data_IF_735487991240
#
_entry.id   IF_735487991240
#
_cell.length_a   1.000
_cell.length_b   1.000
_cell.length_c   1.000
_cell.angle_alpha   90.00
_cell.angle_beta   90.00
_cell.angle_gamma   90.00
#
_symmetry.space_group_name_H-M   'P 1'
#
loop_
_entity.id
_entity.type
_entity.pdbx_description
1 polymer ?
#
# COMPACT_ATOMS: atom_id res chain seq x y z
N UNK A 1 12.45 -23.59 7.75
CA UNK A 1 11.72 -24.36 6.29
C UNK A 1 11.51 -23.50 5.23
N UNK A 2 12.51 -23.64 4.31
CA UNK A 2 12.47 -23.08 3.06
C UNK A 2 11.31 -23.92 2.02
N UNK A 3 10.61 -23.29 1.76
CA UNK A 3 9.60 -24.29 0.34
C UNK A 3 10.03 -23.80 -0.93
N UNK A 4 10.84 -24.15 -1.92
CA UNK A 4 10.76 -24.06 -2.86
C UNK A 4 9.49 -24.49 -3.42
N UNK A 5 9.20 -24.05 -4.57
CA UNK A 5 8.06 -24.49 -5.50
C UNK A 5 8.06 -23.60 -7.27
N UNK A 6 8.45 -24.25 -7.73
CA UNK A 6 8.29 -23.54 -9.11
C UNK A 6 7.09 -23.67 -9.61
N UNK A 7 6.97 -22.36 -9.89
CA UNK A 7 5.41 -21.99 -10.62
C UNK A 7 6.07 -20.97 -11.11
N UNK A 8 5.63 -20.85 -12.82
CA UNK A 8 6.12 -19.95 -13.78
C UNK A 8 5.16 -18.59 -14.15
N UNK A 9 4.96 -18.35 -12.82
CA UNK A 9 4.70 -16.93 -12.83
C UNK A 9 5.03 -15.61 -11.68
N UNK A 10 6.49 -15.70 -11.64
CA UNK A 10 7.26 -14.62 -11.18
C UNK A 10 8.64 -13.97 -12.48
N UNK A 11 7.20 -12.24 -12.91
CA UNK A 11 7.84 -11.69 -13.10
C UNK A 11 6.90 -10.41 -12.86
N UNK A 12 7.66 -9.12 -12.03
CA UNK A 12 7.40 -7.80 -11.63
C UNK A 12 6.91 -7.62 -10.40
N UNK A 13 7.31 -7.39 -9.27
CA UNK A 13 7.33 -6.32 -8.46
C UNK A 13 6.85 -5.10 -9.09
N UNK A 14 5.69 -3.95 -8.64
CA UNK A 14 5.31 -3.04 -8.69
C UNK A 14 4.15 -3.61 -8.67
N UNK A 15 3.00 -2.52 -7.71
CA UNK A 15 1.57 -2.94 -7.52
C UNK A 15 0.75 -4.41 -7.12
N UNK A 16 0.72 -4.31 -5.63
CA UNK A 16 -0.13 -5.48 -4.98
C UNK A 16 -1.42 -4.28 -5.09
N UNK A 17 -2.32 -5.03 -5.69
CA UNK A 17 -3.55 -4.56 -4.98
C UNK A 17 -3.92 -4.56 -4.07
N UNK A 18 -4.46 -3.60 -3.53
CA UNK A 18 -5.44 -3.47 -1.98
C UNK A 18 -6.79 -4.33 -2.58
N UNK A 19 -6.78 -5.99 -1.56
CA UNK A 19 -7.94 -6.73 -2.01
C UNK A 19 -8.55 -5.66 -0.89
N UNK A 20 -9.60 -5.04 -1.45
CA UNK A 20 -11.05 -4.56 -1.02
C UNK A 20 -11.23 -3.77 0.42
N UNK A 21 -10.90 -1.95 0.31
CA UNK A 21 -11.71 -1.16 0.87
C UNK A 21 -11.70 0.11 0.39
N UNK A 22 -12.94 0.10 0.02
CA UNK A 22 -13.25 1.69 -0.77
C UNK A 22 -13.11 1.76 -2.17
N UNK A 23 -14.23 1.44 -2.92
CA UNK A 23 -14.76 1.72 -3.86
C UNK A 23 -14.73 3.41 -3.71
N UNK A 24 -13.85 3.98 -3.21
CA UNK A 24 -13.87 5.61 -3.53
C UNK A 24 -13.57 5.42 -4.77
N UNK A 25 -14.14 6.74 -5.72
CA UNK A 25 -14.17 7.37 -6.87
C UNK A 25 -13.06 8.06 -6.05
N UNK A 26 -11.82 8.05 -6.48
CA UNK A 26 -10.47 7.99 -6.16
C UNK A 26 -10.15 9.43 -7.39
N UNK A 27 -10.46 10.64 -7.23
CA UNK A 27 -9.78 11.17 -8.70
C UNK A 27 -8.65 11.27 -8.96
N UNK A 28 -7.44 10.74 -8.36
CA UNK A 28 -6.16 10.60 -8.24
C UNK A 28 -5.06 9.46 -8.98
N UNK A 29 -5.49 9.17 -9.94
CA UNK A 29 -4.55 8.45 -10.68
C UNK A 29 -3.68 8.94 -11.03
N UNK A 30 -2.27 8.44 -10.39
CA UNK A 30 -0.91 9.06 -10.33
C UNK A 30 0.26 7.66 -10.86
N UNK A 31 0.36 7.82 -12.05
CA UNK A 31 1.49 6.81 -12.17
C UNK A 31 2.94 7.06 -12.66
N UNK A 32 3.97 7.37 -12.09
CA UNK A 32 5.09 7.40 -11.85
C UNK A 32 5.84 6.20 -13.12
N UNK A 33 6.24 6.20 -14.44
CA UNK A 33 6.55 5.45 -14.95
C UNK A 33 7.76 5.11 -16.21
N UNK A 34 8.76 4.26 -16.81
CA UNK A 34 9.99 4.53 -17.37
C UNK A 34 9.44 3.88 -19.05
N UNK A 35 8.55 3.75 -19.51
CA UNK A 35 7.99 2.80 -20.68
C UNK A 35 7.11 4.14 -21.44
N UNK A 36 7.94 3.95 -22.09
CA UNK A 36 7.56 5.03 -23.80
C UNK A 36 6.36 4.13 -24.24
N UNK A 37 6.02 2.92 -24.43
CA UNK A 37 5.71 1.78 -25.65
C UNK A 37 4.33 1.17 -24.61
N UNK A 38 3.99 1.74 -23.74
CA UNK A 38 2.42 1.02 -22.92
C UNK A 38 1.51 1.26 -24.53
N UNK A 39 0.60 0.23 -24.19
CA UNK A 39 -0.68 0.63 -25.18
C UNK A 39 -1.42 1.36 -24.63
N UNK A 40 -2.14 2.70 -25.23
CA UNK A 40 -2.14 3.63 -25.05
C UNK A 40 -1.86 5.00 -24.47
N UNK A 41 -0.48 5.29 -24.96
CA UNK A 41 -0.04 6.47 -24.55
C UNK A 41 0.01 7.25 -26.32
N UNK A 42 0.59 8.12 -25.72
CA UNK A 42 0.47 9.20 -26.97
C UNK A 42 1.83 9.00 -27.83
N UNK A 43 1.61 8.49 -29.10
CA UNK A 43 2.79 8.16 -29.93
C UNK A 43 3.38 9.19 -30.61
N UNK A 44 3.02 10.63 -30.33
CA UNK A 44 4.04 11.68 -30.90
C UNK A 44 4.27 12.15 -29.71
N UNK A 45 5.00 11.49 -28.58
CA UNK A 45 5.70 12.49 -27.63
C UNK A 45 7.02 11.82 -28.11
N UNK A 46 7.80 13.57 -27.54
CA UNK A 46 9.50 13.45 -28.23
C UNK A 46 9.82 12.23 -27.14
N UNK A 47 11.07 11.73 -28.56
CA UNK A 47 12.09 11.12 -27.64
C UNK A 47 12.97 11.18 -27.27
N UNK A 48 13.89 10.37 -26.05
CA UNK A 48 14.18 11.03 -25.09
C UNK A 48 16.12 11.59 -25.95
N UNK A 49 16.14 11.04 -27.24
CA UNK A 49 17.47 11.88 -27.78
C UNK A 49 16.77 13.17 -28.16
N UNK A 50 15.66 13.50 -27.98
CA UNK A 50 15.46 14.58 -28.77
C UNK A 50 15.13 15.93 -27.50
N UNK A 51 14.92 15.24 -26.38
CA UNK A 51 14.61 15.97 -25.26
C UNK A 51 15.80 16.62 -24.49
N UNK A 52 16.83 17.94 -24.04
CA UNK A 52 17.70 18.48 -23.17
C UNK A 52 17.42 18.01 -21.93
N UNK A 53 18.08 17.85 -20.95
CA UNK A 53 17.79 18.60 -19.65
C UNK A 53 17.13 19.48 -18.78
N UNK A 54 16.23 19.31 -18.15
CA UNK A 54 14.92 20.63 -18.20
C UNK A 54 13.81 20.57 -18.94
N UNK A 55 14.30 19.86 -20.06
CA UNK A 55 12.67 20.12 -20.98
C UNK A 55 11.80 19.15 -20.45
N UNK A 56 10.65 19.46 -20.32
CA UNK A 56 9.12 18.82 -20.56
C UNK A 56 8.35 18.62 -22.00
N UNK A 57 7.51 17.85 -22.06
CA UNK A 57 6.70 17.31 -22.83
C UNK A 57 5.16 16.99 -22.45
N UNK A 58 3.91 17.10 -22.86
CA UNK A 58 3.11 16.85 -21.95
C UNK A 58 1.93 16.88 -23.09
N UNK A 59 0.80 15.91 -23.20
CA UNK A 59 -0.61 15.57 -23.77
C UNK A 59 -1.43 15.77 -22.55
N UNK A 60 -2.69 15.60 -22.94
CA UNK A 60 -4.14 15.59 -22.46
C UNK A 60 -4.33 14.30 -23.05
N UNK A 61 -4.38 13.49 -22.35
CA UNK A 61 -5.01 11.92 -22.56
C UNK A 61 -6.22 12.08 -22.64
N UNK A 62 -7.06 12.21 -21.82
CA UNK A 62 -8.60 12.28 -22.05
C UNK A 62 -8.45 13.94 -21.18
N UNK A 63 -10.07 13.95 -21.17
CA UNK A 63 -10.67 15.56 -20.90
C UNK A 63 -10.04 16.16 -19.80
N UNK A 64 -9.63 15.03 -18.68
CA UNK A 64 -8.95 15.29 -16.99
C UNK A 64 -7.47 14.69 -17.34
N UNK A 65 -6.82 14.06 -17.65
CA UNK A 65 -6.06 13.10 -16.95
C UNK A 65 -4.42 13.94 -18.32
N UNK A 66 -3.48 14.46 -17.92
CA UNK A 66 -2.34 14.77 -18.33
C UNK A 66 -1.41 13.87 -18.44
N UNK A 67 -0.95 13.84 -19.08
CA UNK A 67 0.92 13.12 -19.52
C UNK A 67 1.79 14.23 -19.66
N UNK A 68 2.65 13.74 -18.79
CA UNK A 68 4.19 14.84 -18.88
C UNK A 68 5.35 13.59 -19.01
N UNK A 69 6.03 13.76 -19.25
CA UNK A 69 7.15 13.77 -20.25
C UNK A 69 8.39 14.61 -19.55
N UNK A 70 9.48 14.21 -19.05
CA UNK A 70 10.35 15.13 -18.33
C UNK A 70 11.84 14.76 -18.86
N UNK A 71 13.14 15.39 -19.12
CA UNK A 71 13.91 15.25 -18.80
C UNK A 71 14.91 15.57 -17.95
N UNK A 72 15.34 14.42 -16.89
CA UNK A 72 16.46 14.95 -16.07
C UNK A 72 17.80 14.62 -16.73
N UNK A 73 18.79 13.56 -15.78
CA UNK A 73 19.82 12.19 -16.61
C UNK A 73 18.95 11.19 -17.28
N UNK A 74 17.54 11.27 -16.97
CA UNK A 74 16.67 9.64 -17.51
C UNK A 74 15.26 10.54 -17.43
N UNK A 75 14.48 10.47 -18.52
CA UNK A 75 13.34 10.73 -18.72
C UNK A 75 12.35 10.14 -17.64
N UNK A 76 11.54 10.76 -17.18
CA UNK A 76 10.59 10.64 -16.09
C UNK A 76 9.45 10.87 -16.97
N UNK A 77 8.13 9.88 -16.86
CA UNK A 77 7.00 9.84 -17.37
C UNK A 77 5.76 9.91 -16.20
N UNK A 78 5.12 11.24 -15.91
CA UNK A 78 4.29 11.29 -14.83
C UNK A 78 2.72 11.65 -15.59
N UNK A 79 1.60 10.83 -15.07
CA UNK A 79 0.13 11.06 -15.18
C UNK A 79 -0.06 11.27 -14.18
N UNK A 80 -1.08 12.72 -14.02
CA UNK A 80 -2.44 13.75 -13.39
C UNK A 80 -3.03 14.02 -14.06
N UNK A 81 -4.10 14.74 -13.24
CA UNK A 81 -5.55 15.67 -13.39
C UNK A 81 -5.22 16.92 -12.64
N UNK A 82 -4.44 16.89 -12.19
CA UNK A 82 -4.73 17.94 -11.25
C UNK A 82 -3.40 19.24 -11.23
N UNK A 83 -2.65 19.43 -12.41
CA UNK A 83 -1.33 20.25 -12.31
C UNK A 83 -1.09 20.84 -13.70
N UNK A 84 -0.95 22.35 -14.01
CA UNK A 84 -1.30 23.35 -14.40
C UNK A 84 0.58 22.35 -15.49
N UNK A 85 0.15 21.59 -16.73
CA UNK A 85 1.84 21.34 -16.69
C UNK A 85 2.19 21.81 -17.38
N UNK A 86 2.03 23.42 -17.21
CA UNK A 86 3.14 24.49 -17.76
C UNK A 86 4.06 24.94 -16.74
N UNK A 87 3.44 24.79 -15.59
CA UNK A 87 4.13 25.09 -14.16
C UNK A 87 5.55 24.49 -13.68
N UNK A 88 6.26 25.11 -13.38
CA UNK A 88 7.64 24.66 -13.50
C UNK A 88 7.59 25.36 -11.93
N UNK A 89 8.72 24.63 -11.40
CA UNK A 89 9.41 24.15 -10.18
C UNK A 89 10.87 24.64 -10.00
N UNK A 90 12.11 24.95 -9.44
CA UNK A 90 13.21 24.71 -9.34
C UNK A 90 13.26 24.00 -8.29
N UNK A 91 14.28 22.60 -8.92
CA UNK A 91 14.46 21.76 -8.09
C UNK A 91 16.49 21.27 -7.80
N UNK A 92 16.43 21.06 -6.91
CA UNK A 92 18.10 21.29 -6.34
C UNK A 92 18.62 20.03 -6.82
N UNK A 93 19.27 19.45 -7.86
CA UNK A 93 20.24 18.12 -7.97
C UNK A 93 21.24 18.43 -7.74
N UNK A 94 21.54 17.13 -7.20
CA UNK A 94 23.17 16.79 -7.01
C UNK A 94 24.02 16.62 -8.22
N UNK A 95 25.20 16.84 -8.86
CA UNK A 95 25.79 16.87 -10.18
C UNK A 95 26.93 14.98 -9.45
N UNK A 96 27.07 14.76 -10.55
CA UNK A 96 28.28 13.32 -10.21
C UNK A 96 29.62 13.83 -9.81
N UNK A 97 30.17 15.15 -10.30
CA UNK A 97 31.18 15.71 -9.57
C UNK A 97 30.57 16.57 -8.40
N UNK A 98 30.09 16.35 -7.52
CA UNK A 98 29.23 16.51 -6.47
C UNK A 98 29.08 18.09 -6.44
N UNK A 99 28.87 18.77 -7.38
CA UNK A 99 28.47 20.32 -7.20
C UNK A 99 27.00 19.94 -7.32
N UNK A 100 26.06 20.98 -6.92
CA UNK A 100 24.64 21.51 -7.14
C UNK A 100 24.06 22.28 -8.45
N UNK A 101 23.57 22.00 -8.97
CA UNK A 101 22.64 22.28 -9.71
C UNK A 101 21.39 22.27 -9.61
N UNK A 102 20.44 24.08 -10.30
CA UNK A 102 18.97 24.33 -9.80
C UNK A 102 18.53 24.25 -11.81
N UNK A 103 17.85 22.84 -11.37
CA UNK A 103 17.04 22.70 -12.63
C UNK A 103 15.78 22.79 -12.82
N UNK A 104 15.26 23.21 -13.29
CA UNK A 104 14.00 23.53 -14.04
C UNK A 104 12.95 22.13 -14.10
N UNK A 105 11.86 21.96 -13.36
CA UNK A 105 11.13 20.79 -13.45
C UNK A 105 9.41 21.49 -12.91
N UNK A 106 8.86 20.09 -14.05
CA UNK A 106 7.18 20.59 -13.83
C UNK A 106 6.90 20.23 -12.27
N UNK A 107 6.00 20.97 -11.94
CA UNK A 107 5.75 21.01 -10.55
C UNK A 107 4.76 19.34 -10.06
N UNK A 108 4.07 19.20 -11.02
CA UNK A 108 3.87 17.67 -10.85
C UNK A 108 4.61 16.44 -10.90
N UNK A 109 6.23 16.95 -10.93
CA UNK A 109 7.06 16.05 -10.92
C UNK A 109 7.42 16.03 -9.74
N UNK A 110 7.26 17.01 -9.04
CA UNK A 110 7.81 17.63 -7.74
C UNK A 110 6.75 17.05 -7.18
N UNK A 111 5.43 17.48 -7.24
CA UNK A 111 4.69 16.56 -6.62
C UNK A 111 4.73 15.35 -5.93
N UNK A 112 4.73 14.48 -7.13
CA UNK A 112 4.41 12.85 -7.44
C UNK A 112 6.04 12.49 -6.30
N UNK A 113 6.93 13.42 -6.37
CA UNK A 113 8.46 13.01 -5.50
C UNK A 113 7.87 12.95 -4.13
N UNK A 114 7.28 14.38 -3.64
CA UNK A 114 6.82 14.31 -2.03
C UNK A 114 5.47 13.45 -1.95
N UNK A 115 5.18 13.28 -2.59
CA UNK A 115 3.82 12.01 -2.21
C UNK A 115 4.60 11.11 -1.55
N UNK A 116 5.08 10.67 -3.03
CA UNK A 116 5.99 8.50 -2.56
C UNK A 116 6.92 9.12 -1.37
N UNK A 117 7.46 10.03 -1.30
CA UNK A 117 8.22 9.97 0.01
C UNK A 117 7.34 10.06 1.79
N UNK A 118 6.50 11.37 1.38
CA UNK A 118 5.31 11.07 2.60
C UNK A 118 4.49 9.10 2.32
N UNK A 119 4.39 8.80 1.53
CA UNK A 119 4.11 7.41 1.82
C UNK A 119 4.87 6.71 2.39
N UNK A 120 5.94 6.92 2.16
CA UNK A 120 7.15 6.05 2.83
C UNK A 120 7.38 5.99 4.37
N UNK A 121 7.57 7.47 4.41
CA UNK A 121 7.33 7.94 6.06
C UNK A 121 6.21 7.31 6.93
N UNK A 122 4.70 7.37 6.20
CA UNK A 122 3.50 7.35 7.04
C UNK A 122 3.77 5.43 7.30
N UNK A 123 4.57 4.77 6.13
CA UNK A 123 4.20 3.19 6.32
C UNK A 123 5.11 3.22 7.76
N UNK A 124 6.62 3.64 7.76
CA UNK A 124 7.20 3.53 8.53
C UNK A 124 7.01 3.90 10.15
N UNK A 125 6.27 5.24 10.06
CA UNK A 125 5.59 5.45 11.66
C UNK A 125 4.44 4.14 12.12
N UNK A 126 3.55 3.68 11.08
CA UNK A 126 2.87 2.85 10.71
C UNK A 126 2.87 1.73 11.62
N UNK A 127 3.95 1.07 11.01
CA UNK A 127 4.82 0.01 11.10
C UNK A 127 5.29 -0.06 12.37
N UNK A 128 5.92 1.57 13.34
CA UNK A 128 6.93 1.50 14.29
C UNK A 128 5.62 1.29 15.34
N UNK A 129 4.63 2.45 15.48
CA UNK A 129 3.10 2.08 16.07
C UNK A 129 2.32 0.58 16.15
N UNK A 130 2.33 0.27 15.42
CA UNK A 130 2.33 -1.38 15.09
C UNK A 130 2.97 -2.12 16.26
N UNK A 131 4.55 -2.13 16.09
CA UNK A 131 5.50 -2.96 16.92
C UNK A 131 5.07 -2.35 18.09
N UNK A 132 4.99 -0.71 18.30
CA UNK A 132 4.97 -0.82 19.60
C UNK A 132 3.33 -1.70 20.37
N UNK A 133 2.40 -1.09 19.98
CA UNK A 133 1.34 -1.46 20.35
C UNK A 133 1.25 -2.71 20.40
N UNK A 134 2.35 -4.09 19.75
CA UNK A 134 2.50 -5.57 19.97
C UNK A 134 3.29 -5.47 21.22
N UNK A 135 4.34 -4.68 21.45
CA UNK A 135 5.18 -4.81 22.50
C UNK A 135 4.11 -4.57 24.14
N UNK A 136 3.34 -3.44 23.95
CA UNK A 136 2.46 -2.87 25.14
C UNK A 136 1.58 -3.98 25.12
N UNK A 137 0.89 -4.73 24.55
CA UNK A 137 -0.39 -5.62 25.07
C UNK A 137 0.00 -6.59 25.97
N UNK A 138 -0.72 -6.28 27.17
CA UNK A 138 -1.10 -8.03 27.76
C UNK A 138 -1.76 -9.25 26.76
N UNK A 139 -0.72 -9.70 27.73
CA UNK A 139 -1.29 -11.48 27.00
C UNK A 139 -2.97 -11.61 26.97
N UNK A 140 -3.67 -11.91 25.84
CA UNK A 140 -4.48 -12.13 25.51
C UNK A 140 -5.07 -13.44 26.17
N UNK A 141 -6.26 -13.19 27.13
CA UNK A 141 -6.28 -14.59 27.86
C UNK A 141 -7.99 -14.62 27.29
N UNK A 142 -8.20 -16.11 26.48
CA UNK A 142 -9.21 -16.33 26.11
C UNK A 142 -9.81 -17.21 27.36
N UNK A 143 -11.37 -17.19 27.79
CA UNK A 143 -12.26 -17.15 28.33
C UNK A 143 -13.39 -18.37 27.63
N UNK A 144 -13.60 -19.23 28.22
CA UNK A 144 -14.69 -19.83 27.63
C UNK A 144 -16.06 -19.15 27.92
N UNK A 145 -16.77 -19.18 27.49
CA UNK A 145 -18.00 -17.88 26.92
C UNK A 145 -17.78 -17.17 26.37
N UNK A 146 -16.67 -16.95 26.58
CA UNK A 146 -16.06 -15.11 25.95
C UNK A 146 -16.48 -14.96 24.60
N UNK A 147 -16.41 -13.46 24.18
CA UNK A 147 -16.87 -12.83 22.91
C UNK A 147 -16.21 -13.22 21.94
N UNK A 148 -15.53 -13.23 20.83
CA UNK A 148 -14.54 -13.03 19.91
C UNK A 148 -15.32 -13.02 18.46
N UNK A 149 -14.59 -12.18 17.85
CA UNK A 149 -14.12 -11.87 16.37
C UNK A 149 -13.42 -12.86 15.47
N UNK A 150 -14.36 -13.57 14.50
CA UNK A 150 -13.91 -14.62 13.63
C UNK A 150 -12.71 -13.93 12.43
N UNK A 151 -11.60 -13.84 12.33
CA UNK A 151 -11.10 -13.48 11.41
C UNK A 151 -11.00 -14.18 10.25
N UNK A 152 -11.44 -13.81 9.06
CA UNK A 152 -11.75 -14.86 7.95
C UNK A 152 -10.93 -13.98 6.76
N UNK A 153 -10.04 -14.78 6.02
CA UNK A 153 -9.08 -14.07 5.09
C UNK A 153 -9.73 -13.10 3.95
N UNK A 154 -10.98 -13.61 3.76
CA UNK A 154 -12.28 -13.90 2.49
C UNK A 154 -12.93 -12.54 2.74
N UNK A 155 -12.93 -11.73 3.76
CA UNK A 155 -13.80 -10.73 4.94
C UNK A 155 -13.26 -9.43 5.15
N UNK A 156 -13.63 -8.64 5.04
CA UNK A 156 -13.39 -7.22 5.33
C UNK A 156 -13.60 -7.28 6.98
N UNK A 157 -12.62 -6.77 8.10
CA UNK A 157 -12.58 -6.73 9.45
C UNK A 157 -14.44 -6.33 9.69
N UNK A 158 -14.85 -5.35 9.06
CA UNK A 158 -16.53 -4.97 9.34
C UNK A 158 -17.37 -6.31 9.51
N UNK A 159 -17.01 -6.86 8.15
CA UNK A 159 -17.93 -8.26 8.22
C UNK A 159 -17.04 -9.69 9.15
N UNK A 160 -16.49 -9.38 10.12
CA UNK A 160 -15.86 -10.81 11.00
C UNK A 160 -16.71 -10.76 12.29
N UNK A 161 -17.36 -12.27 12.11
CA UNK A 161 -19.05 -12.40 12.74
C UNK A 161 -18.60 -12.18 14.36
N UNK A 162 -19.40 -12.08 14.60
CA UNK A 162 -19.40 -12.15 16.42
C UNK A 162 -19.53 -13.44 16.72
N UNK A 163 -18.67 -14.56 17.68
CA UNK A 163 -19.27 -15.64 18.17
C UNK A 163 -18.43 -16.16 19.54
N UNK A 164 -19.18 -16.57 19.54
CA UNK A 164 -18.79 -17.02 21.44
C UNK A 164 -17.98 -18.21 21.56
N UNK A 165 -17.23 -18.59 22.56
CA UNK A 165 -15.83 -19.75 22.74
C UNK A 165 -16.73 -20.55 23.35
N UNK A 166 -16.97 -21.96 23.08
CA UNK A 166 -17.67 -22.77 23.74
C UNK A 166 -16.53 -23.89 24.47
N UNK A 167 -15.35 -23.81 23.96
CA UNK A 167 -14.13 -24.83 24.67
C UNK A 167 -12.97 -24.54 23.78
N UNK A 168 -11.90 -24.68 25.31
CA UNK A 168 -10.32 -24.18 24.77
C UNK A 168 -9.76 -25.37 25.14
N UNK A 169 -9.04 -25.69 24.17
CA UNK A 169 -7.52 -26.44 24.28
C UNK A 169 -5.93 -26.04 24.52
N UNK A 170 -5.57 -25.99 25.96
CA UNK A 170 -3.74 -25.57 25.90
C UNK A 170 -3.28 -26.71 25.30
N UNK A 171 -1.85 -26.07 24.93
CA UNK A 171 -0.61 -26.86 24.95
C UNK A 171 -0.59 -27.67 25.72
N UNK A 172 0.99 -27.70 25.44
CA UNK A 172 1.83 -28.75 26.76
C UNK A 172 2.33 -27.49 27.33
N UNK A 173 2.13 -25.98 27.07
CA UNK A 173 3.08 -24.93 27.38
C UNK A 173 1.69 -24.48 28.15
N UNK A 174 0.91 -24.31 28.42
CA UNK A 174 -0.43 -23.91 29.28
C UNK A 174 -0.96 -22.95 28.40
N UNK A 175 -0.39 -22.98 27.19
CA UNK A 175 -1.04 -21.80 26.52
C UNK A 175 -1.67 -21.84 25.52
N UNK A 176 -3.53 -21.49 25.16
CA UNK A 176 -4.19 -21.91 24.59
C UNK A 176 -3.94 -21.72 23.27
N UNK A 177 -4.11 -22.95 22.41
CA UNK A 177 -3.85 -22.30 20.78
C UNK A 177 -4.66 -22.61 20.00
N UNK A 178 -5.86 -23.45 20.52
CA UNK A 178 -7.09 -23.77 19.75
C UNK A 178 -8.35 -23.77 20.44
N UNK A 179 -9.36 -22.81 19.88
CA UNK A 179 -10.54 -22.88 20.70
C UNK A 179 -11.84 -22.97 19.35
N UNK A 180 -12.88 -23.77 20.39
CA UNK A 180 -14.00 -24.28 19.66
C UNK A 180 -15.49 -23.13 19.97
N UNK A 181 -15.62 -22.70 18.76
CA UNK A 181 -16.42 -21.41 18.54
C UNK A 181 -18.34 -22.32 17.96
N UNK A 182 -19.36 -21.68 18.51
CA UNK A 182 -20.42 -22.19 18.26
C UNK A 182 -21.02 -21.20 17.34
N UNK A 183 -21.10 -21.75 16.01
CA UNK A 183 -21.56 -21.15 14.54
C UNK A 183 -23.27 -21.46 14.33
N UNK A 184 -23.85 -21.02 13.78
CA UNK A 184 -25.38 -21.47 13.10
C UNK A 184 -25.29 -22.75 12.75
N UNK A 185 -24.37 -22.90 11.89
CA UNK A 185 -24.59 -24.71 11.38
C UNK A 185 -23.85 -25.60 12.42
N UNK A 186 -23.24 -25.43 13.60
CA UNK A 186 -22.68 -26.53 14.56
C UNK A 186 -21.82 -25.50 15.42
N UNK A 187 -20.37 -26.67 15.30
CA UNK A 187 -19.28 -25.77 16.10
C UNK A 187 -17.83 -26.38 15.64
N UNK A 188 -17.28 -24.94 14.89
CA UNK A 188 -16.36 -24.91 14.43
C UNK A 188 -15.10 -24.71 14.96
N UNK A 189 -14.00 -25.19 15.30
CA UNK A 189 -12.36 -25.00 15.72
C UNK A 189 -11.44 -24.42 14.89
N UNK A 190 -10.94 -23.34 15.83
CA UNK A 190 -10.31 -22.41 14.79
C UNK A 190 -8.65 -22.01 15.72
N UNK A 191 -7.71 -22.23 15.61
CA UNK A 191 -6.79 -21.33 16.09
C UNK A 191 -7.03 -20.13 16.17
N UNK A 192 -6.00 -19.92 17.59
CA UNK A 192 -6.40 -18.55 18.35
C UNK A 192 -6.21 -17.92 17.69
N UNK A 193 -5.06 -17.78 16.77
CA UNK A 193 -4.42 -16.45 16.15
C UNK A 193 -5.32 -15.96 14.88
N UNK A 194 -6.12 -16.88 14.53
CA UNK A 194 -7.59 -16.23 13.77
C UNK A 194 -8.49 -15.32 14.35
N UNK A 195 -8.29 -15.56 15.89
CA UNK A 195 -9.52 -15.11 17.02
C UNK A 195 -8.79 -13.58 17.30
N UNK A 196 -9.94 -12.70 17.30
CA UNK A 196 -9.69 -11.22 17.71
C UNK A 196 -10.74 -10.94 19.44
N UNK A 197 -10.26 -11.79 20.33
CA UNK A 197 -10.51 -11.59 21.64
C UNK A 197 -11.16 -9.74 21.77
N UNK A 198 -12.52 -9.82 22.10
CA UNK A 198 -13.40 -8.73 22.53
C UNK A 198 -13.24 -8.25 23.52
N UNK A 199 -11.93 -8.65 24.45
CA UNK A 199 -12.47 -7.61 26.18
C UNK A 199 -12.82 -6.51 26.22
N UNK A 200 -13.90 -6.10 26.76
CA UNK A 200 -14.56 -5.11 27.16
C UNK A 200 -13.48 -5.37 28.38
N UNK A 201 -13.08 -4.60 28.38
CA UNK A 201 -12.01 -3.94 29.62
C UNK A 201 -13.38 -3.22 30.69
N UNK A 202 -13.79 -4.32 31.45
CA UNK A 202 -14.07 -4.05 32.81
C UNK A 202 -13.81 -2.67 33.27
N UNK A 203 -14.52 -1.43 32.98
CA UNK A 203 -13.64 -0.45 34.23
C UNK A 203 -14.00 -0.51 35.48
N UNK A 204 -13.02 -0.76 36.19
CA UNK A 204 -12.56 -0.67 37.63
C UNK A 204 -13.09 0.57 38.29
#
# INVERSE_FOLDING_TARGET
>A
MRFKCRSSTRQYLLLKPMKLSLRMSVPNLHGQGRQDHRKGMPNDSKGDKVLKRSDSDWRVFTKEVICLKWMDRKSVLSLGSYHNPVSVETASRRENDGTREDVSCPTMVTWVTLTNRNAEVSKEYLSNLEQKIKRTKPPIHFKVNGLVLLKEDNLSPVRWELRRITKLYPGSDSKVRVAVIKIHSGVFRRGVVKLCSLVMQEAI
#
